data_IF_453975776139
#
_entry.id   IF_453975776139
#
_cell.length_a   1.000
_cell.length_b   1.000
_cell.length_c   1.000
_cell.angle_alpha   90.00
_cell.angle_beta   90.00
_cell.angle_gamma   90.00
#
_symmetry.space_group_name_H-M   'P 1'
#
loop_
_entity.id
_entity.type
_entity.pdbx_description
1 polymer ?
#
# COMPACT_ATOMS: atom_id res chain seq x y z
N UNK A 1 -18.57 -14.26 0.56
CA UNK A 1 -18.70 -13.46 1.30
C UNK A 1 -17.60 -13.30 2.18
N UNK A 2 -16.86 -12.45 2.72
CA UNK A 2 -15.73 -12.27 3.37
C UNK A 2 -14.77 -11.52 3.23
N UNK A 3 -15.28 -10.48 2.37
CA UNK A 3 -14.68 -9.09 2.62
C UNK A 3 -14.82 -8.45 3.99
N UNK A 4 -14.29 -7.94 4.55
CA UNK A 4 -14.58 -7.09 5.45
C UNK A 4 -13.95 -5.17 5.35
N UNK A 5 -14.89 -4.21 5.50
CA UNK A 5 -14.67 -3.07 5.36
C UNK A 5 -15.43 -2.04 6.93
N UNK A 6 -14.74 -1.78 7.38
CA UNK A 6 -15.05 -0.48 8.00
C UNK A 6 -13.96 0.24 8.23
N UNK A 7 -14.54 1.23 8.76
CA UNK A 7 -14.08 2.75 8.51
C UNK A 7 -13.08 3.23 7.47
N UNK A 8 -13.88 3.21 6.26
CA UNK A 8 -13.18 3.00 4.95
C UNK A 8 -13.75 4.24 4.19
N UNK A 9 -13.45 5.32 3.67
CA UNK A 9 -13.67 6.30 2.55
C UNK A 9 -13.68 5.79 1.08
N UNK A 10 -14.54 5.30 0.15
CA UNK A 10 -14.06 4.77 -0.90
C UNK A 10 -14.25 5.96 -2.14
N UNK A 11 -13.73 6.10 -3.06
CA UNK A 11 -14.25 6.76 -4.01
C UNK A 11 -14.99 6.11 -4.90
N UNK A 12 -15.48 6.64 -6.68
CA UNK A 12 -15.97 6.09 -7.20
C UNK A 12 -15.36 4.95 -8.32
N UNK A 13 -16.50 4.10 -8.83
CA UNK A 13 -15.91 2.58 -9.10
C UNK A 13 -14.62 1.95 -8.82
N UNK A 14 -14.37 1.92 -7.78
CA UNK A 14 -13.71 1.02 -6.75
C UNK A 14 -14.12 -0.39 -6.58
N UNK A 15 -13.32 -1.52 -7.45
CA UNK A 15 -13.18 -2.71 -7.23
C UNK A 15 -12.39 -3.87 -5.99
N UNK A 16 -13.08 -4.72 -5.14
CA UNK A 16 -12.14 -4.65 -4.21
C UNK A 16 -13.11 -6.60 -4.40
N UNK A 17 -11.99 -7.26 -4.57
CA UNK A 17 -12.27 -8.56 -4.81
C UNK A 17 -12.82 -9.45 -3.88
N UNK A 18 -12.28 -10.42 -3.52
CA UNK A 18 -12.86 -11.25 -2.59
C UNK A 18 -12.40 -11.55 -1.16
N UNK A 19 -12.57 -11.89 -0.23
CA UNK A 19 -11.59 -11.96 1.10
C UNK A 19 -10.48 -11.28 1.58
N UNK A 20 -11.12 -10.15 1.42
CA UNK A 20 -10.05 -8.59 1.72
C UNK A 20 -10.67 -8.45 3.39
N UNK A 21 -9.82 -7.93 4.35
CA UNK A 21 -10.21 -6.71 4.73
C UNK A 21 -9.04 -5.17 4.80
N UNK A 22 -10.38 -4.75 5.14
CA UNK A 22 -9.64 -3.13 4.76
C UNK A 22 -10.20 -2.50 5.37
N UNK A 23 -9.68 -1.57 6.67
CA UNK A 23 -10.33 -0.96 8.38
C UNK A 23 -8.99 0.24 8.53
N UNK A 24 -9.63 1.32 8.51
CA UNK A 24 -9.42 2.27 9.25
C UNK A 24 -9.48 1.94 10.51
N UNK A 25 -9.59 3.43 11.41
CA UNK A 25 -10.28 3.36 12.77
C UNK A 25 -11.05 4.61 12.73
N UNK A 26 -12.17 5.04 13.63
CA UNK A 26 -12.92 6.24 13.58
C UNK A 26 -12.14 7.79 13.94
N UNK A 27 -10.66 7.46 14.15
CA UNK A 27 -9.71 8.49 14.46
C UNK A 27 -8.78 8.77 12.78
N UNK A 28 -8.88 7.56 11.99
CA UNK A 28 -7.80 7.46 11.01
C UNK A 28 -8.53 6.73 10.08
N UNK A 29 -9.74 7.12 9.23
CA UNK A 29 -9.87 6.43 8.17
C UNK A 29 -9.61 5.95 7.15
N UNK A 30 -9.79 4.93 6.79
CA UNK A 30 -9.22 4.46 5.19
C UNK A 30 -9.20 5.35 4.22
N UNK A 31 -8.61 5.69 3.08
CA UNK A 31 -9.37 6.32 2.18
C UNK A 31 -8.45 5.77 0.88
N UNK A 32 -9.66 5.43 0.26
CA UNK A 32 -9.50 4.72 -1.37
C UNK A 32 -9.83 5.76 -2.38
N UNK A 33 -9.06 6.17 -3.38
CA UNK A 33 -9.27 6.74 -4.46
C UNK A 33 -9.94 6.34 -5.32
N UNK A 34 -11.14 7.13 -6.44
CA UNK A 34 -11.49 6.84 -7.63
C UNK A 34 -11.08 5.52 -8.71
N UNK A 35 -11.38 4.29 -9.10
CA UNK A 35 -10.71 3.71 -10.27
C UNK A 35 -10.01 2.87 -10.06
N UNK A 36 -9.48 2.20 -8.46
CA UNK A 36 -8.93 1.67 -7.62
C UNK A 36 -9.20 0.21 -7.71
N UNK A 37 -8.29 -0.91 -7.91
CA UNK A 37 -8.64 -2.14 -8.13
C UNK A 37 -7.99 -3.01 -6.87
N UNK A 38 -8.54 -3.23 -5.78
CA UNK A 38 -7.56 -4.47 -4.85
C UNK A 38 -7.76 -6.23 -5.30
N UNK A 39 -7.57 -6.50 -5.14
CA UNK A 39 -6.90 -7.86 -5.31
C UNK A 39 -7.05 -9.15 -4.48
N UNK A 40 -7.57 -9.91 -4.49
CA UNK A 40 -8.36 -10.97 -3.31
C UNK A 40 -7.54 -11.42 -2.55
N UNK A 41 -7.46 -11.91 -1.05
CA UNK A 41 -7.18 -11.89 0.00
C UNK A 41 -6.12 -10.81 0.13
N UNK A 42 -6.67 -9.21 0.27
CA UNK A 42 -5.35 -8.17 0.49
C UNK A 42 -5.75 -8.14 1.72
N UNK A 43 -4.95 -7.49 2.82
CA UNK A 43 -5.01 -6.90 3.73
C UNK A 43 -4.71 -5.49 3.67
N UNK A 44 -5.03 -4.27 4.24
CA UNK A 44 -5.00 -2.92 4.16
C UNK A 44 -5.27 -2.80 6.07
N UNK A 45 -4.13 -2.59 6.59
CA UNK A 45 -4.60 -2.56 7.99
C UNK A 45 -4.12 -0.77 7.97
N UNK A 46 -5.21 0.40 8.38
CA UNK A 46 -4.85 1.83 8.59
C UNK A 46 -5.12 2.05 9.79
N UNK A 47 -5.55 1.51 10.58
CA UNK A 47 -5.99 1.23 12.34
C UNK A 47 -5.36 2.24 13.31
N UNK A 48 -4.47 2.28 13.19
CA UNK A 48 -3.15 2.77 14.04
C UNK A 48 -2.87 4.35 13.48
N UNK A 49 -2.65 3.71 12.40
CA UNK A 49 -2.37 5.38 11.74
C UNK A 49 -2.96 5.77 10.25
N UNK A 50 -2.85 6.85 9.49
CA UNK A 50 -3.28 7.10 8.85
C UNK A 50 -3.14 6.24 7.26
N UNK A 51 -3.97 5.42 6.60
CA UNK A 51 -3.61 4.58 5.28
C UNK A 51 -4.53 5.53 4.48
N UNK A 52 -3.72 5.83 2.94
CA UNK A 52 -4.51 6.86 1.89
C UNK A 52 -3.45 5.54 0.25
N UNK A 53 -4.80 5.46 -0.09
CA UNK A 53 -3.98 4.94 -1.19
C UNK A 53 -4.83 6.03 -2.37
N UNK A 54 -4.53 6.33 -3.29
CA UNK A 54 -4.43 7.04 -4.75
C UNK A 54 -5.28 6.64 -5.46
N UNK A 55 -5.87 7.32 -6.32
CA UNK A 55 -6.57 6.40 -7.31
C UNK A 55 -5.96 6.11 -8.43
N UNK A 56 -6.75 5.21 -9.39
CA UNK A 56 -6.17 4.10 -10.38
C UNK A 56 -5.23 3.74 -9.73
N UNK A 57 -5.17 3.16 -9.00
CA UNK A 57 -4.21 1.75 -7.65
C UNK A 57 -4.52 0.73 -8.52
N UNK A 58 -3.72 -0.20 -8.93
CA UNK A 58 -3.55 -1.37 -8.74
C UNK A 58 -2.80 -2.27 -7.79
N UNK A 59 -3.75 -3.02 -6.99
CA UNK A 59 -3.01 -3.76 -6.20
C UNK A 59 -3.78 -5.48 -6.38
N UNK A 60 -2.89 -6.04 -6.92
CA UNK A 60 -2.73 -7.78 -6.82
C UNK A 60 -3.05 -8.14 -5.55
N UNK A 61 -3.34 -9.28 -5.90
CA UNK A 61 -3.69 -10.60 -4.87
C UNK A 61 -2.50 -10.73 -3.72
N UNK A 62 -2.91 -11.26 -2.28
CA UNK A 62 -2.50 -11.07 -1.15
C UNK A 62 -1.16 -10.26 -1.21
N UNK A 63 -2.23 -8.93 -1.25
CA UNK A 63 -0.90 -7.54 -0.44
C UNK A 63 -1.33 -7.39 0.33
N UNK A 64 -0.44 -7.20 1.48
CA UNK A 64 -0.77 -6.83 2.91
C UNK A 64 -0.12 -4.86 3.11
N UNK A 65 -0.36 -4.43 3.22
CA UNK A 65 -0.12 -2.56 3.71
C UNK A 65 -0.08 -2.52 5.43
N UNK A 66 0.62 -2.27 6.25
CA UNK A 66 0.32 -2.12 7.45
C UNK A 66 0.75 -0.69 8.08
N UNK A 67 0.45 0.15 8.73
CA UNK A 67 0.67 1.40 9.19
C UNK A 67 0.95 1.17 10.80
N UNK A 68 1.49 -0.30 11.22
CA UNK A 68 1.82 -0.74 12.52
C UNK A 68 2.65 -1.96 12.49
N UNK A 69 3.73 -2.19 13.12
CA UNK A 69 4.45 -3.39 13.28
C UNK A 69 4.89 -3.37 14.52
N UNK A 70 4.86 -4.30 15.46
CA UNK A 70 5.70 -4.71 16.51
C UNK A 70 5.01 -6.03 17.58
N UNK A 71 6.01 -6.18 18.88
CA UNK A 71 5.58 -7.60 19.51
C UNK A 71 4.62 -6.92 20.28
N UNK A 72 3.75 -6.68 19.76
CA UNK A 72 2.63 -6.18 20.64
C UNK A 72 2.36 -7.13 22.28
N UNK A 73 2.49 -8.25 22.12
CA UNK A 73 2.15 -8.76 23.65
C UNK A 73 3.41 -9.00 24.60
N UNK A 74 4.72 -8.75 24.00
CA UNK A 74 5.71 -8.85 25.05
C UNK A 74 5.97 -7.14 25.04
N UNK A 75 5.79 -6.70 26.52
CA UNK A 75 6.45 -5.65 27.39
C UNK A 75 8.03 -5.48 27.41
N UNK A 76 8.78 -6.93 27.36
CA UNK A 76 10.02 -6.49 27.63
C UNK A 76 10.49 -6.62 25.95
N UNK A 77 10.06 -7.05 25.06
CA UNK A 77 11.00 -6.84 23.33
C UNK A 77 10.36 -5.39 23.67
N UNK A 78 9.38 -4.67 23.50
CA UNK A 78 9.41 -3.80 23.46
C UNK A 78 9.85 -2.33 24.03
N UNK A 79 10.77 -2.74 25.02
CA UNK A 79 11.83 -2.19 25.22
C UNK A 79 13.02 -1.67 24.25
N UNK A 80 13.37 -3.15 23.51
CA UNK A 80 14.33 -2.96 22.22
C UNK A 80 13.83 -2.61 20.99
N UNK A 81 12.59 -3.28 20.54
CA UNK A 81 11.50 -3.14 19.70
C UNK A 81 10.39 -2.22 19.76
N UNK A 82 10.18 -1.02 19.63
CA UNK A 82 9.22 -0.14 20.16
C UNK A 82 8.32 -0.41 18.91
N UNK A 83 7.16 -0.26 19.39
CA UNK A 83 5.63 -0.62 18.07
C UNK A 83 5.90 0.45 17.45
N UNK A 84 5.83 0.16 15.92
CA UNK A 84 6.36 1.13 14.90
C UNK A 84 5.02 1.66 14.61
N UNK A 85 4.45 3.04 14.72
CA UNK A 85 3.05 3.70 13.99
C UNK A 85 3.60 4.71 13.04
N UNK A 86 3.25 4.22 11.69
CA UNK A 86 3.52 5.56 11.09
C UNK A 86 2.55 5.18 9.55
N UNK A 87 2.10 6.78 9.29
CA UNK A 87 1.02 6.19 7.94
C UNK A 87 2.10 5.95 6.85
N UNK A 88 1.15 5.46 5.86
CA UNK A 88 1.58 4.89 4.80
C UNK A 88 0.72 5.54 3.40
N UNK A 89 1.37 5.87 2.77
CA UNK A 89 0.89 6.55 1.57
C UNK A 89 0.80 6.13 0.08
N UNK A 90 -0.03 5.63 -0.77
CA UNK A 90 0.03 5.34 -1.82
C UNK A 90 -0.23 6.13 -3.00
N UNK A 91 0.67 6.68 -3.72
CA UNK A 91 -0.02 7.38 -4.73
C UNK A 91 -0.84 7.19 -6.07
N UNK A 92 -0.67 7.84 -7.04
CA UNK A 92 -1.65 7.73 -7.88
C UNK A 92 -1.03 6.81 -9.14
N UNK A 93 -2.25 6.08 -9.53
CA UNK A 93 -1.64 5.15 -11.01
C UNK A 93 -0.40 3.78 -10.40
N UNK A 94 -0.62 3.82 -9.23
CA UNK A 94 1.14 2.73 -8.75
C UNK A 94 0.79 1.42 -8.91
N UNK A 95 1.28 0.74 -9.29
CA UNK A 95 0.69 -0.97 -9.42
C UNK A 95 1.81 -1.62 -8.50
N UNK A 96 0.95 -2.32 -7.75
CA UNK A 96 1.40 -3.10 -6.10
C UNK A 96 1.33 -4.59 -6.72
N UNK A 97 2.65 -5.08 -7.29
CA UNK A 97 2.34 -6.94 -7.56
C UNK A 97 1.77 -7.82 -6.93
N UNK A 98 1.51 -8.89 -6.90
CA UNK A 98 1.07 -9.86 -6.03
C UNK A 98 1.88 -10.02 -4.84
N UNK A 99 1.60 -10.48 -3.80
CA UNK A 99 2.31 -11.13 -2.45
C UNK A 99 3.31 -9.89 -1.86
N UNK A 100 2.97 -8.65 -2.29
CA UNK A 100 3.85 -7.66 -1.34
C UNK A 100 3.54 -7.01 -0.36
N UNK A 101 4.76 -6.85 0.58
CA UNK A 101 4.32 -6.51 1.82
C UNK A 101 4.34 -4.97 2.06
N UNK A 102 3.93 -4.14 2.41
CA UNK A 102 4.64 -2.28 2.47
C UNK A 102 4.48 -2.03 4.36
N UNK A 103 5.61 -1.61 4.72
CA UNK A 103 5.90 -1.37 6.15
C UNK A 103 5.15 -0.14 6.60
N UNK A 104 5.54 0.05 7.54
CA UNK A 104 4.87 1.61 8.02
C UNK A 104 5.81 2.44 7.79
N UNK A 105 5.40 3.82 7.55
CA UNK A 105 5.67 5.07 7.02
C UNK A 105 6.64 4.75 5.45
N UNK A 106 5.84 3.81 4.34
CA UNK A 106 6.17 4.03 3.22
C UNK A 106 5.45 5.26 2.57
N UNK A 107 6.25 5.81 1.79
CA UNK A 107 4.99 6.67 0.99
C UNK A 107 5.84 6.06 -0.59
N UNK A 108 4.59 5.86 -1.49
CA UNK A 108 5.14 5.45 -2.92
C UNK A 108 4.50 6.43 -3.86
N UNK A 109 5.25 7.25 -4.27
CA UNK A 109 5.08 8.61 -5.28
C UNK A 109 4.35 8.16 -6.22
N UNK A 110 3.62 8.90 -7.38
CA UNK A 110 2.95 8.52 -8.19
C UNK A 110 3.18 7.91 -9.31
N UNK A 111 2.97 6.52 -9.87
CA UNK A 111 3.22 5.77 -10.89
C UNK A 111 4.64 4.97 -10.86
N UNK A 112 4.75 4.61 -9.18
CA UNK A 112 5.32 3.58 -9.15
C UNK A 112 4.81 2.55 -9.31
N UNK A 113 6.12 1.40 -9.56
CA UNK A 113 5.16 0.10 -9.88
C UNK A 113 6.38 -1.04 -8.75
N UNK A 114 5.48 -1.70 -8.10
CA UNK A 114 6.27 -2.99 -7.18
C UNK A 114 6.38 -3.87 -7.60
N UNK A 115 7.60 -4.37 -7.48
CA UNK A 115 7.34 -6.26 -8.45
C UNK A 115 6.80 -7.11 -7.26
N UNK A 116 6.16 -8.39 -7.86
CA UNK A 116 5.60 -9.62 -6.92
C UNK A 116 6.84 -9.28 -5.95
N UNK A 117 5.93 -10.39 -4.38
CA UNK A 117 6.80 -10.89 -3.45
C UNK A 117 7.95 -9.58 -2.98
N UNK A 118 7.54 -8.71 -3.35
CA UNK A 118 8.60 -8.28 -2.66
C UNK A 118 8.03 -7.20 -1.00
N UNK A 119 9.30 -6.50 -0.41
CA UNK A 119 9.30 -6.58 1.00
C UNK A 119 9.25 -4.97 0.96
N UNK A 120 8.75 -3.68 1.08
CA UNK A 120 8.58 -2.70 1.12
C UNK A 120 8.82 -1.80 2.72
N UNK A 121 10.51 -1.30 2.59
CA UNK A 121 10.32 -1.13 4.05
C UNK A 121 10.83 0.25 3.98
N UNK A 122 10.86 0.96 2.87
CA UNK A 122 11.22 2.79 2.36
C UNK A 122 10.44 3.21 1.88
N UNK A 123 10.49 4.08 1.34
CA UNK A 123 9.61 5.47 0.48
C UNK A 123 10.52 5.43 -1.08
N UNK A 124 9.58 5.68 -1.70
CA UNK A 124 10.26 5.59 -3.26
C UNK A 124 10.20 6.55 -3.90
N UNK A 125 10.39 7.64 -4.92
CA UNK A 125 9.96 8.66 -5.66
C UNK A 125 8.96 8.08 -6.78
N UNK A 126 8.09 9.06 -7.60
CA UNK A 126 7.71 8.69 -8.21
C UNK A 126 8.06 8.19 -9.63
N UNK A 127 7.22 7.50 -10.45
CA UNK A 127 8.55 6.66 -11.81
C UNK A 127 9.16 5.48 -11.19
N UNK A 128 9.23 5.36 -10.06
CA UNK A 128 10.26 4.31 -9.81
C UNK A 128 9.91 2.92 -9.74
N UNK A 129 10.55 2.05 -10.64
CA UNK A 129 9.97 0.23 -10.53
C UNK A 129 10.96 -0.13 -9.50
N UNK A 130 10.53 -0.89 -8.49
CA UNK A 130 11.14 -1.08 -7.35
C UNK A 130 10.95 -2.80 -7.08
N UNK A 131 11.79 -3.52 -6.40
CA UNK A 131 11.75 -5.32 -6.30
C UNK A 131 12.68 -5.48 -5.28
N UNK A 132 12.21 -6.84 -4.93
CA UNK A 132 13.26 -7.18 -4.19
C UNK A 132 13.16 -7.28 -2.42
N UNK A 133 13.92 -7.92 -1.29
CA UNK A 133 13.56 -7.83 0.04
C UNK A 133 14.85 -7.97 0.48
N UNK A 134 14.87 -6.74 1.36
CA UNK A 134 14.12 -5.42 1.22
C UNK A 134 14.30 -4.92 -0.30
N UNK A 135 13.19 -3.96 -0.59
CA UNK A 135 12.73 -3.28 -2.07
C UNK A 135 13.92 -2.40 -2.24
N UNK A 136 14.42 -2.92 -3.38
CA UNK A 136 15.13 -1.88 -4.00
C UNK A 136 14.80 -1.13 -5.55
N UNK A 137 15.22 0.25 -5.93
CA UNK A 137 14.70 0.72 -7.42
C UNK A 137 15.66 -0.36 -8.12
N UNK A 138 14.44 -0.85 -9.16
CA UNK A 138 15.13 -1.74 -10.36
C UNK A 138 15.55 -0.85 -11.44
N UNK A 139 14.64 0.23 -11.58
CA UNK A 139 14.63 0.94 -12.32
C UNK A 139 13.71 2.17 -12.23
N UNK A 140 13.94 3.27 -12.98
CA UNK A 140 12.74 4.19 -13.26
C UNK A 140 12.32 4.44 -14.52
N UNK A 141 11.06 5.01 -14.96
CA UNK A 141 10.78 5.01 -15.75
C UNK A 141 11.55 6.06 -17.08
N UNK A 142 11.69 5.36 -18.29
CA UNK A 142 12.51 6.56 -19.32
C UNK A 142 11.63 7.50 -19.90
N UNK A 143 11.70 8.61 -19.97
CA UNK A 143 10.94 9.43 -20.54
C UNK A 143 10.20 9.92 -21.82
N UNK A 144 10.43 9.03 -22.43
CA UNK A 144 9.61 7.95 -23.81
C UNK A 144 8.46 7.35 -22.62
N UNK A 145 8.80 6.24 -22.28
CA UNK A 145 8.07 5.50 -21.48
C UNK A 145 6.46 6.53 -20.50
N UNK A 146 7.48 7.69 -20.07
CA UNK A 146 6.76 8.83 -19.29
C UNK A 146 5.78 9.36 -20.47
N UNK A 147 6.33 9.80 -21.16
CA UNK A 147 4.93 10.95 -22.62
C UNK A 147 4.03 9.89 -22.92
N UNK A 148 4.14 7.96 -23.01
CA UNK A 148 3.48 7.44 -23.54
C UNK A 148 2.38 7.82 -22.51
N UNK A 149 2.62 7.48 -21.03
CA UNK A 149 1.75 6.51 -20.08
C UNK A 149 0.57 8.18 -19.91
N UNK A 150 1.49 9.41 -20.57
CA UNK A 150 0.63 10.53 -20.07
C UNK A 150 0.08 11.52 -21.36
N UNK A 151 0.23 10.61 -22.92
CA UNK A 151 -0.75 10.99 -23.65
C UNK A 151 0.13 12.29 -24.69
N UNK A 152 1.42 12.47 -24.15
CA UNK A 152 2.85 13.58 -24.92
C UNK A 152 3.25 13.17 -25.91
#
# INVERSE_FOLDING_TARGET
PSTTINNVIIGDNVRIAKRCSLFGSPDNLLEIGSETYIGMNSLLNGYAAKLIIGSNVSIAQNVIILVDSGPNASAAMQKVFPIDRRPVTIGNHVWIGAGVQIMPGVTLGDYCVVAANSFVNRSFDPFAIVGGSPARILRTFTEEEKKKMLGE
#
